data_IF_881896780961
#
_entry.id   IF_881896780961
#
_cell.length_a   1.000
_cell.length_b   1.000
_cell.length_c   1.000
_cell.angle_alpha   90.00
_cell.angle_beta   90.00
_cell.angle_gamma   90.00
#
_symmetry.space_group_name_H-M   'P 1'
#
loop_
_entity.id
_entity.type
_entity.pdbx_description
1 polymer ?
#
# COMPACT_ATOMS: atom_id res chain seq x y z
N UNK A 1 -29.39 -4.71 -20.37
CA UNK A 1 -28.94 -3.35 -20.80
C UNK A 1 -29.26 -2.22 -20.32
N UNK A 2 -28.65 -1.88 -18.82
CA UNK A 2 -28.87 -0.45 -18.56
C UNK A 2 -27.09 -0.40 -18.96
N UNK A 3 -26.95 0.84 -19.18
CA UNK A 3 -25.69 1.60 -19.43
C UNK A 3 -25.22 1.81 -17.92
N UNK A 4 -24.81 1.88 -17.66
CA UNK A 4 -23.55 2.69 -16.27
C UNK A 4 -23.05 3.48 -16.80
N UNK A 5 -24.02 4.71 -16.64
CA UNK A 5 -23.37 6.00 -16.95
C UNK A 5 -22.83 6.41 -15.03
N UNK A 6 -21.37 6.82 -16.15
CA UNK A 6 -20.27 6.88 -14.17
C UNK A 6 -21.06 8.20 -13.76
N UNK A 7 -21.37 8.16 -12.43
CA UNK A 7 -21.61 9.15 -11.43
C UNK A 7 -21.04 10.63 -11.20
N UNK A 8 -20.59 11.59 -11.50
CA UNK A 8 -19.82 12.53 -11.34
C UNK A 8 -19.44 12.88 -9.97
N UNK A 9 -18.14 12.65 -10.24
CA UNK A 9 -17.46 12.58 -8.84
C UNK A 9 -17.59 13.97 -8.35
N UNK A 10 -17.86 14.21 -7.33
CA UNK A 10 -18.17 15.60 -6.42
C UNK A 10 -16.72 16.50 -6.42
N UNK A 11 -16.07 17.39 -6.64
CA UNK A 11 -14.67 17.88 -6.62
C UNK A 11 -14.69 18.92 -5.30
N UNK A 12 -13.79 18.73 -4.16
CA UNK A 12 -13.85 19.36 -3.18
C UNK A 12 -13.22 21.17 -3.56
N UNK A 13 -11.57 20.34 -4.98
CA UNK A 13 -10.74 21.59 -4.89
C UNK A 13 -10.77 22.24 -6.09
N UNK A 14 -10.97 22.76 -7.16
CA UNK A 14 -11.17 23.20 -8.19
C UNK A 14 -9.98 23.52 -8.87
N UNK A 15 -8.55 24.25 -8.46
CA UNK A 15 -7.72 24.64 -8.94
C UNK A 15 -6.03 23.84 -8.87
N UNK A 16 -6.53 22.63 -8.98
CA UNK A 16 -5.32 21.17 -9.17
C UNK A 16 -5.60 19.99 -10.08
N UNK A 17 -4.61 19.87 -10.68
CA UNK A 17 -4.67 18.40 -12.08
C UNK A 17 -5.88 17.81 -11.12
N UNK A 18 -7.26 17.22 -12.26
CA UNK A 18 -8.06 16.28 -11.68
C UNK A 18 -7.53 14.85 -11.52
N UNK A 19 -8.01 13.89 -10.75
CA UNK A 19 -8.15 12.78 -10.38
C UNK A 19 -8.49 12.14 -11.73
N UNK A 20 -7.57 10.97 -11.84
CA UNK A 20 -7.36 9.95 -13.09
C UNK A 20 -8.32 8.70 -13.08
N UNK A 21 -9.57 9.00 -13.74
CA UNK A 21 -9.99 6.93 -12.99
C UNK A 21 -10.53 6.10 -14.27
N UNK A 22 -9.83 5.29 -14.35
CA UNK A 22 -9.94 4.53 -15.09
C UNK A 22 -11.50 3.83 -15.47
N UNK A 23 -11.55 3.84 -17.50
CA UNK A 23 -13.15 3.80 -17.33
C UNK A 23 -13.58 2.52 -16.73
N UNK A 24 -13.44 1.74 -16.09
CA UNK A 24 -13.47 0.31 -16.42
C UNK A 24 -13.99 -0.01 -14.39
N UNK A 25 -13.51 1.40 -13.88
CA UNK A 25 -13.70 1.72 -12.11
C UNK A 25 -15.50 1.75 -12.47
N UNK A 26 -15.75 0.70 -11.01
CA UNK A 26 -17.47 0.70 -10.45
C UNK A 26 -17.30 1.92 -9.49
N UNK A 27 -18.16 3.03 -9.59
CA UNK A 27 -18.48 3.92 -8.50
C UNK A 27 -20.12 3.06 -8.00
N UNK A 28 -20.24 2.36 -6.57
CA UNK A 28 -21.11 1.97 -5.98
C UNK A 28 -21.95 3.26 -5.24
N UNK A 29 -23.24 3.59 -5.55
CA UNK A 29 -23.99 4.36 -5.15
C UNK A 29 -23.66 5.21 -3.50
N UNK A 30 -23.74 6.63 -3.75
CA UNK A 30 -23.18 7.45 -2.85
C UNK A 30 -22.69 8.63 -3.51
N UNK A 31 -21.69 9.79 -2.12
CA UNK A 31 -20.94 10.81 -2.19
C UNK A 31 -19.23 10.04 -2.36
N UNK A 32 -18.68 10.27 -3.60
CA UNK A 32 -17.14 9.84 -3.36
C UNK A 32 -16.63 11.30 -4.24
N UNK A 33 -15.67 11.40 -3.19
CA UNK A 33 -14.48 12.54 -3.30
C UNK A 33 -13.19 11.83 -3.25
N UNK A 34 -12.63 12.52 -4.73
CA UNK A 34 -11.14 11.86 -5.01
C UNK A 34 -10.50 13.21 -5.31
N UNK A 35 -9.57 13.46 -4.58
CA UNK A 35 -8.83 14.72 -4.84
C UNK A 35 -7.87 14.83 -5.84
N UNK A 36 -7.23 16.03 -6.38
CA UNK A 36 -6.10 16.07 -7.63
C UNK A 36 -5.08 15.26 -6.92
N UNK A 37 -4.76 14.43 -7.98
CA UNK A 37 -3.64 13.11 -8.12
C UNK A 37 -3.76 12.09 -7.73
N UNK A 38 -4.59 11.84 -6.95
CA UNK A 38 -5.55 10.74 -6.93
C UNK A 38 -5.51 9.75 -8.58
N UNK A 39 -4.82 7.91 -8.49
CA UNK A 39 -4.91 7.49 -9.89
C UNK A 39 -5.54 5.97 -9.45
N UNK A 40 -6.91 6.19 -9.89
CA UNK A 40 -7.54 4.97 -9.49
C UNK A 40 -7.76 3.81 -11.16
N UNK A 41 -7.41 2.64 -10.56
CA UNK A 41 -6.94 1.69 -11.53
C UNK A 41 -8.42 1.15 -11.96
N UNK A 42 -7.97 0.01 -12.75
CA UNK A 42 -9.21 -0.83 -13.78
C UNK A 42 -9.96 -1.58 -12.91
N UNK A 43 -11.15 -1.83 -12.58
CA UNK A 43 -12.17 -2.81 -12.11
C UNK A 43 -12.49 -2.20 -9.99
N UNK A 44 -11.36 -1.03 -10.03
CA UNK A 44 -11.93 -0.48 -8.64
C UNK A 44 -13.71 -0.26 -8.19
N UNK A 45 -13.86 -0.80 -7.06
CA UNK A 45 -14.92 -0.24 -6.53
C UNK A 45 -15.07 0.22 -5.35
N UNK A 46 -15.64 1.72 -5.57
CA UNK A 46 -15.67 2.77 -4.41
C UNK A 46 -17.24 2.76 -4.07
N UNK A 47 -17.31 2.81 -2.46
CA UNK A 47 -18.69 2.94 -1.63
C UNK A 47 -18.90 4.07 -1.57
N UNK A 48 -20.02 4.41 -0.97
CA UNK A 48 -20.57 5.78 -0.15
C UNK A 48 -19.53 5.91 0.86
N UNK A 49 -19.00 7.90 0.98
CA UNK A 49 -18.10 8.18 1.87
C UNK A 49 -16.91 7.83 1.39
N UNK A 50 -16.65 7.09 0.24
CA UNK A 50 -14.84 7.07 0.11
C UNK A 50 -14.36 7.93 -0.08
N UNK A 51 -13.31 8.76 0.64
CA UNK A 51 -12.18 10.08 0.47
C UNK A 51 -11.28 9.45 0.09
N UNK A 52 -10.70 9.85 -1.38
CA UNK A 52 -9.57 9.92 -1.24
C UNK A 52 -8.56 10.61 -1.86
N UNK A 53 -7.04 11.13 -1.38
CA UNK A 53 -6.79 12.24 -1.30
C UNK A 53 -4.88 12.11 -1.60
N UNK A 54 -4.74 12.26 -3.03
CA UNK A 54 -3.14 11.88 -3.20
C UNK A 54 -3.34 10.34 -3.36
N UNK A 55 -4.16 9.51 -3.62
CA UNK A 55 -4.07 8.46 -3.46
C UNK A 55 -3.59 7.58 -4.87
N UNK A 56 -3.17 5.98 -4.97
CA UNK A 56 -2.88 5.72 -6.16
C UNK A 56 -3.26 3.84 -5.75
N UNK A 57 -4.68 3.60 -6.54
CA UNK A 57 -5.38 2.62 -6.17
C UNK A 57 -5.29 1.42 -7.30
N UNK A 58 -4.04 0.24 -7.46
CA UNK A 58 -4.14 -0.49 -8.45
C UNK A 58 -5.42 -1.26 -8.69
N UNK A 59 -6.03 -2.09 -9.41
CA UNK A 59 -7.27 -2.85 -10.48
C UNK A 59 -7.61 -3.69 -8.89
N UNK A 60 -8.70 -3.62 -9.10
CA UNK A 60 -9.50 -5.08 -8.73
C UNK A 60 -9.58 -4.65 -7.18
N UNK A 61 -9.68 -3.47 -6.11
CA UNK A 61 -10.18 -3.51 -4.92
C UNK A 61 -11.25 -3.15 -4.44
N UNK A 62 -11.48 -2.56 -3.22
CA UNK A 62 -13.17 -2.46 -2.71
C UNK A 62 -12.35 -1.42 -1.77
N UNK A 63 -13.11 -0.46 -2.07
CA UNK A 63 -12.96 0.39 -0.72
C UNK A 63 -14.25 1.08 -0.91
N UNK A 64 -14.60 0.96 0.89
CA UNK A 64 -15.79 1.48 1.31
C UNK A 64 -15.93 2.23 2.65
N UNK A 65 -16.74 3.19 2.77
CA UNK A 65 -16.66 3.98 3.68
C UNK A 65 -15.72 4.24 4.24
N UNK A 66 -14.37 5.16 3.91
CA UNK A 66 -13.10 4.58 4.35
C UNK A 66 -12.82 6.02 3.92
N UNK A 67 -11.55 6.58 4.97
CA UNK A 67 -10.89 7.71 4.20
C UNK A 67 -9.55 7.23 4.22
N UNK A 68 -8.80 7.63 3.13
CA UNK A 68 -7.38 6.95 1.94
C UNK A 68 -6.55 8.12 1.73
N UNK A 69 -6.07 8.75 2.61
CA UNK A 69 -4.70 9.75 2.12
C UNK A 69 -3.42 9.42 1.85
N UNK A 70 -2.59 9.85 0.67
CA UNK A 70 -1.32 9.72 0.16
C UNK A 70 -0.87 8.14 -0.11
N UNK A 71 -1.78 7.73 0.09
CA UNK A 71 -1.39 5.78 0.05
C UNK A 71 -1.22 5.04 -1.48
N UNK A 72 -0.71 3.95 -1.61
CA UNK A 72 -0.67 2.95 -2.24
C UNK A 72 -1.32 1.67 -1.98
N UNK A 73 -2.92 1.49 -2.88
CA UNK A 73 -3.80 0.76 -2.32
C UNK A 73 -3.42 -0.22 -3.57
N UNK A 74 -2.78 -1.79 -3.16
CA UNK A 74 -2.53 -2.71 -3.99
C UNK A 74 -4.00 -3.47 -4.33
N UNK A 75 -4.09 -3.95 -5.62
CA UNK A 75 -5.03 -5.02 -6.61
C UNK A 75 -6.06 -6.06 -4.90
N UNK A 76 -7.23 -6.39 -5.29
CA UNK A 76 -8.09 -7.27 -4.55
C UNK A 76 -7.68 -6.73 -3.13
N UNK A 77 -7.68 -5.71 -2.59
CA UNK A 77 -7.78 -5.43 -1.26
C UNK A 77 -9.08 -4.68 -0.90
N UNK A 78 -9.40 -5.07 0.20
CA UNK A 78 -10.65 -4.53 0.44
C UNK A 78 -10.43 -3.21 2.13
N UNK A 79 -10.90 -2.18 1.59
CA UNK A 79 -10.48 -0.83 2.68
C UNK A 79 -11.43 -0.31 3.52
N UNK A 80 -11.57 -0.13 4.60
CA UNK A 80 -12.68 0.38 5.50
C UNK A 80 -12.12 1.29 6.61
N UNK A 81 -12.60 2.29 7.47
CA UNK A 81 -12.07 2.87 7.88
C UNK A 81 -10.95 4.12 7.67
N UNK A 82 -9.73 4.26 8.29
CA UNK A 82 -8.79 5.26 8.12
C UNK A 82 -7.62 4.83 7.68
N UNK A 83 -7.14 5.43 6.83
CA UNK A 83 -5.32 5.02 6.20
C UNK A 83 -4.49 6.36 6.35
N UNK A 84 -3.76 6.06 6.79
CA UNK A 84 -2.69 7.25 6.84
C UNK A 84 -2.11 7.57 5.81
N UNK A 85 -1.50 8.93 6.10
CA UNK A 85 -0.54 9.57 4.89
C UNK A 85 1.12 8.59 4.71
N UNK A 86 0.92 8.59 3.59
CA UNK A 86 2.61 7.55 3.61
C UNK A 86 2.36 6.03 3.75
N UNK A 87 1.61 5.55 4.17
CA UNK A 87 1.17 4.12 4.27
C UNK A 87 0.58 3.21 2.79
N UNK A 88 1.39 1.96 2.82
CA UNK A 88 1.17 1.29 1.86
C UNK A 88 0.80 -0.06 2.06
N UNK A 89 -1.00 -0.13 1.58
CA UNK A 89 -1.80 -1.29 1.24
C UNK A 89 -1.34 -2.53 0.55
N UNK A 90 -0.79 -3.15 1.08
CA UNK A 90 -0.63 -4.32 -0.10
C UNK A 90 -1.23 -5.00 -0.92
N UNK A 91 -1.44 -6.21 -2.18
CA UNK A 91 -2.73 -6.56 -2.66
C UNK A 91 -3.10 -7.55 -1.50
N UNK A 92 -4.06 -8.26 -1.85
CA UNK A 92 -5.26 -9.29 -0.93
C UNK A 92 -4.96 -8.44 0.17
N UNK A 93 -4.84 -7.46 1.13
CA UNK A 93 -4.87 -6.95 2.30
C UNK A 93 -6.61 -6.47 2.73
N UNK A 94 -6.83 -7.22 3.74
CA UNK A 94 -8.36 -6.57 4.13
C UNK A 94 -8.33 -5.83 5.30
N UNK A 95 -8.56 -4.53 5.41
CA UNK A 95 -8.84 -3.82 6.50
C UNK A 95 -10.23 -3.42 6.49
N UNK A 96 -10.36 -4.78 7.57
CA UNK A 96 -12.03 -4.87 8.11
C UNK A 96 -12.73 -5.74 7.51
N UNK A 97 -13.46 -6.61 7.89
CA UNK A 97 -14.18 -7.54 7.53
C UNK A 97 -15.21 -8.60 8.23
N UNK A 98 -15.91 -8.51 9.06
CA UNK A 98 -17.12 -9.47 9.03
C UNK A 98 -18.53 -8.37 9.65
N UNK A 99 -19.45 -7.89 8.52
CA UNK A 99 -20.86 -7.40 9.38
C UNK A 99 -21.88 -8.31 9.73
N UNK A 100 -21.31 -9.07 11.30
CA UNK A 100 -22.80 -10.13 11.13
C UNK A 100 -22.63 -9.07 12.34
N UNK A 101 -23.86 -8.36 12.05
CA UNK A 101 -24.93 -7.44 12.88
C UNK A 101 -24.43 -7.11 14.14
N UNK A 102 -23.99 -5.72 14.45
CA UNK A 102 -23.45 -4.83 15.43
C UNK A 102 -22.55 -3.66 14.75
N UNK A 103 -22.75 -2.75 15.87
CA UNK A 103 -22.02 -1.05 15.58
C UNK A 103 -19.87 -1.81 15.54
N UNK A 104 -19.54 -1.87 14.35
CA UNK A 104 -18.80 -2.62 14.21
C UNK A 104 -17.66 -1.58 13.89
N UNK A 105 -16.49 -1.24 14.66
CA UNK A 105 -15.36 0.16 14.64
C UNK A 105 -14.73 -0.45 13.55
N UNK A 106 -14.47 0.67 12.38
CA UNK A 106 -13.58 -0.27 11.62
C UNK A 106 -11.83 -0.05 11.98
N UNK A 107 -10.99 -0.37 11.31
CA UNK A 107 -9.65 -0.06 11.91
C UNK A 107 -9.24 0.86 11.27
N UNK A 108 -8.38 1.62 12.21
CA UNK A 108 -7.94 2.91 12.06
C UNK A 108 -5.76 2.21 12.17
N UNK A 109 -5.58 2.81 10.38
CA UNK A 109 -4.22 2.73 10.20
C UNK A 109 -3.48 4.16 10.03
N UNK A 110 -2.29 4.11 11.08
CA UNK A 110 -1.35 5.34 11.19
C UNK A 110 -0.74 5.67 10.13
N UNK A 111 0.19 7.15 9.77
CA UNK A 111 0.86 7.27 8.68
C UNK A 111 2.06 6.11 8.77
N UNK A 112 2.75 6.17 7.67
CA UNK A 112 4.01 5.27 6.86
C UNK A 112 3.78 3.80 7.33
N UNK A 113 2.37 3.27 7.66
CA UNK A 113 2.17 2.25 7.46
C UNK A 113 2.83 0.99 6.43
N UNK A 114 3.87 -0.27 6.87
CA UNK A 114 3.88 -0.72 6.15
C UNK A 114 2.75 -2.10 6.01
N UNK A 115 1.61 -2.51 5.25
CA UNK A 115 0.71 -3.38 5.71
C UNK A 115 1.00 -4.94 4.42
N UNK A 116 1.88 -5.69 5.34
CA UNK A 116 1.78 -6.62 4.16
C UNK A 116 0.81 -7.73 3.16
N UNK A 117 1.15 -8.11 2.31
CA UNK A 117 -0.02 -8.59 1.24
C UNK A 117 -0.68 -9.79 1.96
N UNK A 118 -1.91 -10.38 1.55
CA UNK A 118 -2.67 -10.72 2.21
C UNK A 118 -2.87 -10.66 4.16
N UNK A 119 -2.28 -9.48 4.34
CA UNK A 119 -2.54 -9.39 5.82
C UNK A 119 -4.43 -9.14 6.16
N UNK A 120 -4.71 -9.56 6.90
CA UNK A 120 -5.90 -9.12 7.85
C UNK A 120 -5.66 -8.15 8.58
N UNK A 121 -6.55 -7.07 8.55
CA UNK A 121 -6.34 -6.01 10.33
C UNK A 121 -8.19 -6.76 10.56
N UNK A 122 -8.04 -7.02 12.08
CA UNK A 122 -9.58 -6.56 12.58
C UNK A 122 -10.12 -5.93 12.91
N UNK A 123 -11.91 -5.66 12.51
CA UNK A 123 -12.22 -4.33 13.06
C UNK A 123 -11.83 -3.83 14.38
N UNK A 124 -11.84 -2.85 14.67
CA UNK A 124 -11.74 -1.81 16.27
C UNK A 124 -10.42 -1.83 16.52
N UNK A 125 -9.00 -2.39 15.47
CA UNK A 125 -7.68 -2.19 15.90
C UNK A 125 -7.15 -1.50 15.21
N UNK A 126 -6.38 -0.88 15.77
CA UNK A 126 -5.21 0.35 15.68
C UNK A 126 -4.05 -0.20 15.44
N UNK A 127 -3.78 0.33 14.20
CA UNK A 127 -1.92 0.09 14.02
C UNK A 127 -1.39 1.91 13.67
N UNK A 128 -0.59 1.76 14.70
CA UNK A 128 0.35 2.76 15.11
C UNK A 128 1.12 3.54 13.79
N UNK A 129 1.39 4.58 13.86
CA UNK A 129 2.31 5.51 13.02
C UNK A 129 3.80 4.65 12.66
N UNK A 130 4.02 4.14 11.45
CA UNK A 130 5.44 3.83 11.02
C UNK A 130 5.59 2.47 11.19
N UNK A 131 4.56 1.22 11.78
CA UNK A 131 4.12 -0.27 12.00
C UNK A 131 4.71 -0.83 10.69
N UNK A 132 5.03 -2.27 10.84
CA UNK A 132 5.03 -3.15 9.73
C UNK A 132 4.23 -4.38 10.44
N UNK A 133 2.71 -4.82 9.28
CA UNK A 133 2.68 -5.78 9.00
C UNK A 133 2.77 -6.89 8.65
N UNK A 134 3.56 -8.13 8.68
CA UNK A 134 4.11 -9.19 7.77
C UNK A 134 3.44 -9.40 6.94
N UNK A 135 3.66 -10.03 6.02
CA UNK A 135 2.93 -10.92 4.77
C UNK A 135 1.81 -12.02 5.63
N UNK A 136 0.33 -12.00 4.62
CA UNK A 136 -0.66 -13.01 5.31
C UNK A 136 -0.99 -13.21 6.96
N UNK A 137 -0.51 -12.37 7.48
CA UNK A 137 -0.87 -11.97 9.45
C UNK A 137 -2.24 -11.84 9.22
N UNK A 138 -2.43 -11.99 10.83
CA UNK A 138 -4.30 -11.72 10.93
C UNK A 138 -3.85 -11.07 12.24
N UNK A 139 -4.23 -9.85 12.45
CA UNK A 139 -4.14 -8.89 13.33
C UNK A 139 -4.95 -8.65 14.33
N UNK A 140 -5.02 -9.21 15.24
CA UNK A 140 -6.40 -9.48 16.62
C UNK A 140 -6.45 -8.20 17.65
N UNK A 141 -5.34 -7.59 17.51
CA UNK A 141 -4.74 -6.69 18.92
C UNK A 141 -3.86 -5.25 17.82
N UNK A 142 -4.18 -4.36 19.05
CA UNK A 142 -3.51 -3.14 18.38
C UNK A 142 -2.18 -3.49 18.35
N UNK A 143 -1.49 -2.52 17.14
CA UNK A 143 -0.09 -2.65 16.93
C UNK A 143 0.55 -1.08 17.62
N UNK A 144 1.29 -1.38 17.82
CA UNK A 144 2.36 0.37 18.42
C UNK A 144 2.86 0.96 17.41
N UNK A 145 2.83 1.83 17.81
CA UNK A 145 3.92 2.66 16.83
C UNK A 145 5.00 2.19 16.27
N UNK A 146 5.80 1.98 15.38
CA UNK A 146 6.96 1.16 15.18
C UNK A 146 6.97 -0.43 15.34
N UNK A 147 5.44 -0.51 15.71
CA UNK A 147 5.57 -2.29 16.20
C UNK A 147 6.13 -2.92 14.89
N UNK A 148 6.22 -3.92 14.65
CA UNK A 148 6.60 -5.14 13.91
C UNK A 148 5.66 -6.31 14.49
N UNK A 149 4.32 -6.81 13.78
CA UNK A 149 4.12 -7.97 14.09
C UNK A 149 3.77 -8.79 12.67
N UNK A 150 3.30 -9.63 13.29
CA UNK A 150 3.57 -11.41 12.10
C UNK A 150 2.72 -12.70 12.63
N UNK A 151 2.01 -13.20 11.50
CA UNK A 151 1.23 -14.90 12.34
C UNK A 151 0.21 -14.36 12.23
N UNK A 152 -0.55 -15.64 11.84
CA UNK A 152 -2.26 -16.00 12.65
C UNK A 152 -2.37 -16.49 13.91
N UNK A 153 -2.83 -16.26 15.09
CA UNK A 153 -2.93 -14.45 15.07
C UNK A 153 -1.73 -13.76 14.93
N UNK A 154 -1.39 -12.93 14.61
CA UNK A 154 -0.32 -11.75 14.71
C UNK A 154 0.00 -11.05 15.97
N UNK A 155 1.57 -12.07 15.82
CA UNK A 155 2.29 -11.59 17.41
C UNK A 155 3.25 -10.77 17.18
N UNK A 156 3.74 -9.99 18.47
CA UNK A 156 5.07 -8.98 18.29
C UNK A 156 6.25 -9.62 18.03
N UNK A 157 6.70 -9.10 16.63
CA UNK A 157 7.82 -9.61 15.89
C UNK A 157 9.58 -8.70 16.34
N UNK A 158 9.08 -7.34 16.89
CA UNK A 158 9.90 -6.84 16.88
C UNK A 158 9.49 -4.74 17.08
N UNK A 159 10.43 -3.78 16.49
CA UNK A 159 9.86 -2.67 16.54
C UNK A 159 11.32 -2.37 14.84
N UNK A 160 11.03 -1.44 13.91
CA UNK A 160 11.32 -0.68 12.71
C UNK A 160 11.89 0.38 14.38
N UNK A 161 13.32 0.06 14.12
CA UNK A 161 14.25 1.45 14.52
C UNK A 161 15.06 2.13 13.98
N UNK A 162 14.63 2.54 12.95
CA UNK A 162 15.53 2.81 11.49
C UNK A 162 14.42 2.30 10.27
N UNK A 163 14.95 3.91 9.46
CA UNK A 163 14.30 3.15 7.89
C UNK A 163 15.28 4.20 6.99
N UNK A 164 15.58 3.44 6.03
CA UNK A 164 16.62 3.77 4.99
C UNK A 164 15.73 4.09 3.79
N UNK A 165 16.42 5.29 3.11
CA UNK A 165 15.63 6.15 2.16
C UNK A 165 16.67 5.47 0.75
N UNK A 166 16.25 5.00 -0.04
CA UNK A 166 16.79 4.60 -1.44
C UNK A 166 16.01 5.77 -2.24
N UNK A 167 17.08 6.64 -3.36
CA UNK A 167 16.70 7.59 -3.86
C UNK A 167 16.41 6.58 -5.60
N UNK A 168 15.69 5.77 -6.32
CA UNK A 168 15.54 5.34 -7.03
C UNK A 168 14.64 6.03 -8.19
N UNK A 169 15.77 5.77 -9.49
CA UNK A 169 15.00 6.42 -10.81
C UNK A 169 15.39 5.35 -11.89
N UNK A 170 14.12 5.35 -12.78
CA UNK A 170 13.97 3.84 -13.34
C UNK A 170 14.17 4.83 -14.70
N UNK A 171 14.86 3.76 -15.43
CA UNK A 171 14.81 4.59 -17.17
C UNK A 171 14.46 3.40 -17.96
N UNK A 172 15.21 3.76 -18.85
CA UNK A 172 14.50 2.80 -20.37
C UNK A 172 15.54 1.96 -20.07
N UNK A 173 17.03 1.80 -20.09
CA UNK A 173 17.77 1.17 -20.20
C UNK A 173 18.02 0.48 -18.66
N UNK A 174 17.64 0.56 -17.57
CA UNK A 174 18.05 -0.10 -16.15
C UNK A 174 17.35 1.28 -14.59
N UNK A 175 17.58 0.11 -13.61
CA UNK A 175 17.19 1.29 -12.52
C UNK A 175 18.52 2.04 -12.07
N UNK A 176 18.48 3.23 -11.15
CA UNK A 176 19.31 3.99 -10.96
C UNK A 176 19.28 3.90 -9.36
N UNK A 177 19.82 3.35 -8.49
CA UNK A 177 20.02 3.12 -6.75
C UNK A 177 20.92 4.23 -6.65
N UNK A 178 20.51 5.51 -5.69
CA UNK A 178 21.92 5.92 -5.15
C UNK A 178 23.19 6.41 -5.89
N UNK A 179 22.47 6.81 -7.22
CA UNK A 179 23.47 6.53 -7.87
C UNK A 179 24.37 5.24 -8.66
N UNK A 180 23.85 4.10 -8.16
CA UNK A 180 24.52 2.98 -9.10
C UNK A 180 23.29 2.09 -10.00
N UNK A 181 23.49 2.16 -10.82
CA UNK A 181 22.49 1.64 -12.06
C UNK A 181 23.12 -0.09 -11.99
N UNK A 182 21.62 -0.50 -12.12
CA UNK A 182 21.18 -1.76 -12.50
C UNK A 182 20.31 -2.24 -13.90
N UNK A 183 21.54 -3.01 -14.84
CA UNK A 183 20.29 -3.38 -16.09
C UNK A 183 18.85 -4.13 -15.66
N UNK A 184 18.75 -5.35 -15.51
CA UNK A 184 17.51 -6.15 -14.79
C UNK A 184 17.22 -5.56 -13.62
N UNK A 185 16.90 -4.60 -13.35
CA UNK A 185 16.45 -4.30 -11.78
C UNK A 185 17.68 -4.49 -10.88
N UNK A 186 16.57 -4.72 -9.45
CA UNK A 186 17.37 -4.60 -8.06
C UNK A 186 16.20 -4.96 -6.90
N UNK A 187 16.73 -5.83 -6.09
CA UNK A 187 16.60 -6.32 -4.83
C UNK A 187 16.70 -5.67 -3.72
N UNK A 188 15.77 -5.57 -2.52
CA UNK A 188 16.88 -5.11 -1.25
C UNK A 188 16.52 -5.95 -0.08
N UNK A 189 17.64 -6.78 0.68
CA UNK A 189 17.41 -7.60 1.60
C UNK A 189 17.89 -6.78 2.73
N UNK A 190 17.13 -6.88 3.89
CA UNK A 190 17.25 -5.70 5.00
C UNK A 190 17.65 -7.11 6.05
N UNK A 191 19.17 -6.50 6.63
CA UNK A 191 19.71 -7.75 7.47
C UNK A 191 19.74 -6.56 8.38
N UNK A 192 20.57 -7.12 9.53
CA UNK A 192 21.06 -6.18 10.98
C UNK A 192 22.09 -5.27 10.94
N UNK A 193 23.07 -5.59 10.14
CA UNK A 193 23.53 -4.13 9.54
C UNK A 193 22.89 -3.34 8.22
N UNK A 194 21.28 -3.37 8.05
CA UNK A 194 21.28 -2.37 7.16
C UNK A 194 20.69 -3.18 5.93
N UNK A 195 19.86 -2.61 5.11
CA UNK A 195 19.52 -2.82 3.76
C UNK A 195 20.99 -3.35 2.78
N UNK A 196 21.03 -4.22 2.18
CA UNK A 196 21.84 -4.89 1.32
C UNK A 196 21.06 -4.64 -0.45
N UNK A 197 21.67 -3.88 -1.09
CA UNK A 197 21.15 -3.49 -2.54
C UNK A 197 21.59 -5.07 -3.42
N UNK A 198 20.97 -5.52 -4.31
CA UNK A 198 21.64 -6.48 -5.40
C UNK A 198 20.74 -6.40 -6.37
N UNK A 199 21.68 -6.77 -7.62
CA UNK A 199 20.84 -7.00 -8.89
C UNK A 199 20.33 -8.18 -9.21
N UNK A 200 19.14 -8.59 -9.35
CA UNK A 200 17.98 -10.10 -9.47
C UNK A 200 16.97 -10.06 -9.00
N UNK A 201 16.18 -11.02 -8.86
CA UNK A 201 14.44 -11.11 -8.40
C UNK A 201 14.23 -10.72 -7.89
N UNK A 202 13.25 -10.19 -7.68
CA UNK A 202 12.62 -8.90 -6.78
C UNK A 202 12.44 -10.11 -4.82
N UNK A 203 12.88 -9.54 -4.20
CA UNK A 203 12.18 -10.11 -2.75
C UNK A 203 11.41 -8.93 -2.32
N UNK A 204 11.46 -9.00 -0.93
CA UNK A 204 10.43 -7.68 -0.71
C UNK A 204 10.42 -6.49 -0.90
N UNK A 205 11.48 -5.96 -1.68
CA UNK A 205 11.21 -4.62 -1.94
C UNK A 205 12.53 -4.39 -3.36
N UNK A 206 12.59 -3.74 -4.04
CA UNK A 206 13.21 -3.55 -5.48
C UNK A 206 12.66 -3.20 -6.45
N UNK A 207 13.19 -3.06 -7.28
CA UNK A 207 12.54 -2.85 -9.11
C UNK A 207 12.69 -4.03 -10.44
N UNK A 208 12.13 -4.45 -10.77
CA UNK A 208 12.49 -5.15 -11.79
C UNK A 208 11.80 -5.18 -13.22
N UNK A 209 12.22 -5.66 -14.14
CA UNK A 209 11.49 -5.60 -15.54
C UNK A 209 10.41 -6.60 -15.72
N UNK A 210 9.35 -6.30 -16.30
CA UNK A 210 8.43 -6.83 -16.96
C UNK A 210 8.05 -6.56 -17.92
N UNK A 211 7.02 -7.42 -18.59
CA UNK A 211 6.87 -7.55 -20.39
C UNK A 211 6.83 -5.96 -20.84
N UNK A 212 5.78 -5.55 -19.72
CA UNK A 212 5.31 -4.37 -20.49
C UNK A 212 5.88 -2.88 -19.51
N UNK A 213 6.58 -2.99 -18.82
CA UNK A 213 7.30 -1.81 -17.62
C UNK A 213 7.56 -2.12 -16.73
N UNK A 214 8.24 -1.55 -15.79
CA UNK A 214 8.99 -1.75 -14.47
C UNK A 214 8.06 -1.91 -13.30
N UNK A 215 8.06 -3.04 -12.59
CA UNK A 215 7.28 -2.93 -11.30
C UNK A 215 8.67 -2.75 -10.29
N UNK A 216 7.79 -1.75 -9.77
CA UNK A 216 8.25 -1.20 -8.04
C UNK A 216 7.75 -2.08 -6.69
N UNK A 217 8.82 -2.96 -6.58
CA UNK A 217 8.31 -4.12 -5.16
C UNK A 217 8.78 -3.00 -4.08
N UNK A 218 7.75 -3.51 -3.23
CA UNK A 218 7.77 -2.97 -1.67
C UNK A 218 6.90 -3.99 -0.74
N UNK A 219 7.33 -4.46 0.18
CA UNK A 219 6.81 -5.11 1.21
C UNK A 219 6.03 -6.49 1.03
N UNK A 220 6.88 -7.24 -0.58
CA UNK A 220 5.95 -8.20 -0.89
C UNK A 220 4.96 -8.22 -2.33
N UNK A 221 4.97 -6.32 -2.67
CA UNK A 221 4.07 -6.52 -3.47
C UNK A 221 4.65 -5.68 -4.81
N UNK A 222 3.93 -4.89 -5.99
CA UNK A 222 4.60 -4.92 -6.94
C UNK A 222 2.97 -3.67 -7.75
N UNK A 223 3.89 -2.41 -8.05
CA UNK A 223 2.95 -1.75 -8.60
C UNK A 223 4.30 -1.42 -9.83
N UNK A 224 3.34 -1.56 -11.21
CA UNK A 224 3.82 -1.01 -12.30
C UNK A 224 3.69 0.33 -12.41
N UNK A 225 5.06 0.78 -12.78
CA UNK A 225 5.40 2.44 -13.01
C UNK A 225 5.46 2.63 -14.54
N UNK A 226 5.08 3.77 -14.92
CA UNK A 226 4.89 4.06 -16.66
C UNK A 226 6.40 4.00 -16.88
N UNK A 227 7.26 3.33 -17.76
CA UNK A 227 8.36 3.63 -18.69
C UNK A 227 9.60 4.52 -17.97
N UNK A 228 10.42 5.10 -18.93
CA UNK A 228 11.41 5.72 -18.53
C UNK A 228 11.15 6.96 -18.06
N UNK A 229 12.33 7.70 -16.69
CA UNK A 229 11.89 8.46 -16.43
C UNK A 229 11.20 8.88 -15.06
N UNK A 230 11.32 7.70 -14.49
CA UNK A 230 10.03 7.72 -13.24
C UNK A 230 11.06 7.80 -11.69
N UNK A 231 10.91 8.77 -11.23
CA UNK A 231 11.54 8.69 -10.21
C UNK A 231 11.01 8.38 -9.08
N UNK A 232 11.47 8.11 -7.74
CA UNK A 232 10.99 8.18 -6.08
C UNK A 232 11.83 7.73 -5.25
N UNK A 233 11.44 7.93 -3.60
CA UNK A 233 11.95 7.70 -2.63
C UNK A 233 11.69 5.77 -2.10
N UNK A 234 12.68 4.80 -2.19
CA UNK A 234 11.93 3.88 -1.44
C UNK A 234 12.38 3.83 -0.02
N UNK A 235 11.56 3.76 0.71
CA UNK A 235 11.38 3.51 2.45
C UNK A 235 11.01 2.04 2.67
N UNK A 236 12.77 1.85 2.98
CA UNK A 236 13.11 0.28 3.42
C UNK A 236 13.19 0.41 5.20
N UNK A 237 12.55 -0.07 6.28
CA UNK A 237 12.30 -0.23 7.70
C UNK A 237 13.61 -1.25 7.95
N UNK A 238 13.91 -0.54 9.17
CA UNK A 238 15.06 -1.70 9.44
C UNK A 238 14.69 -1.80 10.88
N UNK A 239 14.45 -3.57 11.08
CA UNK A 239 13.77 -3.79 12.19
C UNK A 239 14.65 -4.61 13.25
N UNK A 240 14.27 -4.49 14.52
CA UNK A 240 15.45 -4.83 15.78
C UNK A 240 14.40 -6.16 16.40
N UNK A 241 14.38 -7.24 16.00
CA UNK A 241 13.59 -8.50 16.42
C UNK A 241 13.92 -8.32 18.02
N UNK A 242 12.60 -8.85 18.40
CA UNK A 242 12.39 -9.29 19.84
C UNK A 242 13.31 -10.58 19.76
N UNK A 243 13.83 -10.64 21.14
CA UNK A 243 15.04 -11.45 21.30
C UNK A 243 14.58 -12.94 21.32
N UNK A 244 14.98 -13.50 20.42
CA UNK A 244 14.18 -15.46 19.75
C UNK A 244 14.80 -16.29 20.75
N UNK A 245 13.41 -16.33 21.75
CA UNK A 245 13.08 -18.22 22.07
C UNK A 245 12.75 -18.87 20.44
N UNK A 246 13.77 -19.45 20.04
CA UNK A 246 13.44 -19.98 18.67
C UNK A 246 12.17 -21.02 18.45
N UNK A 247 11.88 -21.10 16.97
CA UNK A 247 11.33 -22.44 16.54
C UNK A 247 11.98 -22.30 15.38
#
# INVERSE_FOLDING_TARGET
>A
MAGDRPIPLTRRNKDQHPAVVDPDTVIVLGDVSADPGSLIGPRVRLGPDAFLTRTSVEGDAVLYNCEVEGVLVGSRCTVTGSVGDGTTVHPGTVLGQLRVSGEIEPPEVGEGVLLGPGCSVLPGVRIGDGAVVEPGSVVTEDVPPRGVVGGNPAMPRGMVIDSVVLDVKVEETGVEVDGETFEDGFSVEVTEDGPTVEEGEPGDYGVVMAEDGWLVYRGGSSVKVPGSGFRFKMVVPVVRKVGGSGR
#
